data_IF_902061450935
#
_entry.id   IF_902061450935
#
_cell.length_a   1.000
_cell.length_b   1.000
_cell.length_c   1.000
_cell.angle_alpha   90.00
_cell.angle_beta   90.00
_cell.angle_gamma   90.00
#
_symmetry.space_group_name_H-M   'P 1'
#
loop_
_entity.id
_entity.type
_entity.pdbx_description
1 polymer ?
#
# COMPACT_ATOMS: atom_id res chain seq x y z
N UNK A 1 -14.41 24.72 0.10
CA UNK A 1 -13.16 23.41 0.77
C UNK A 1 -12.67 23.14 -0.74
N UNK A 2 -10.83 23.24 -0.01
CA UNK A 2 -10.04 23.05 -1.11
C UNK A 2 -9.70 21.06 -0.63
N UNK A 3 -10.49 20.59 -2.01
CA UNK A 3 -10.20 18.99 -2.34
C UNK A 3 -8.65 18.95 -1.89
N UNK A 4 -8.20 18.32 -0.80
CA UNK A 4 -6.69 18.21 -0.74
C UNK A 4 -6.61 17.06 -1.78
N UNK A 5 -5.37 17.82 -2.94
CA UNK A 5 -5.28 17.37 -4.03
C UNK A 5 -3.72 16.13 -4.07
N UNK A 6 -4.06 15.69 -2.42
CA UNK A 6 -3.54 14.26 -2.18
C UNK A 6 -4.63 13.27 -2.95
N UNK A 7 -3.92 12.62 -3.71
CA UNK A 7 -5.19 11.39 -4.39
C UNK A 7 -4.47 10.40 -3.56
N UNK A 8 -5.42 10.38 -2.45
CA UNK A 8 -5.19 9.33 -1.30
C UNK A 8 -5.09 7.87 -2.70
N UNK A 9 -4.24 7.16 -2.12
CA UNK A 9 -3.92 5.81 -2.44
C UNK A 9 -5.11 4.80 -2.01
N UNK A 10 -5.92 4.50 -2.93
CA UNK A 10 -6.98 3.62 -2.60
C UNK A 10 -7.07 2.17 -2.76
N UNK A 11 -8.22 1.42 -2.17
CA UNK A 11 -7.45 -0.25 -1.42
C UNK A 11 -7.09 -1.14 -2.86
N UNK A 12 -7.80 -0.31 -4.44
CA UNK A 12 -7.37 -1.01 -5.38
C UNK A 12 -5.85 -0.49 -6.10
N UNK A 13 -6.09 0.71 -5.83
CA UNK A 13 -4.64 1.54 -6.75
C UNK A 13 -3.54 0.68 -5.76
N UNK A 14 -3.44 -0.03 -4.14
CA UNK A 14 -3.00 -0.82 -3.56
C UNK A 14 -2.87 -2.01 -4.21
N UNK A 15 -3.39 -2.65 -4.50
CA UNK A 15 -3.74 -4.06 -4.84
C UNK A 15 -3.07 -4.17 -6.04
N UNK A 16 -3.55 -3.18 -6.98
CA UNK A 16 -2.75 -3.04 -8.61
C UNK A 16 -1.51 -3.05 -8.60
N UNK A 17 -0.88 -2.18 -7.24
CA UNK A 17 0.69 -1.40 -7.59
C UNK A 17 1.37 -3.34 -6.41
N UNK A 18 0.80 -3.81 -5.60
CA UNK A 18 1.24 -5.32 -5.23
C UNK A 18 1.68 -5.84 -6.45
N UNK A 19 0.24 -6.53 -7.71
CA UNK A 19 0.75 -7.16 -8.06
C UNK A 19 1.34 -6.95 -9.32
N UNK A 20 1.52 -5.79 -9.69
CA UNK A 20 2.25 -5.40 -10.53
C UNK A 20 3.94 -5.49 -10.26
N UNK A 21 4.17 -5.21 -8.88
CA UNK A 21 5.28 -5.20 -8.38
C UNK A 21 5.82 -7.15 -8.53
N UNK A 22 5.15 -7.73 -7.61
CA UNK A 22 5.12 -9.11 -8.00
C UNK A 22 5.60 -9.76 -8.94
N UNK A 23 4.61 -9.21 -10.45
CA UNK A 23 5.11 -9.24 -12.00
C UNK A 23 6.72 -8.97 -12.12
N UNK A 24 7.33 -8.45 -11.05
CA UNK A 24 8.83 -7.76 -11.46
C UNK A 24 8.42 -6.70 -12.55
N UNK A 25 7.60 -5.97 -12.58
CA UNK A 25 7.70 -4.84 -13.18
C UNK A 25 8.36 -3.74 -12.78
N UNK A 26 9.04 -2.85 -13.51
CA UNK A 26 9.88 -1.65 -12.93
C UNK A 26 8.68 -0.58 -12.66
N UNK A 27 9.48 -0.17 -11.58
CA UNK A 27 8.62 0.62 -11.28
C UNK A 27 8.34 2.33 -11.80
N UNK A 28 9.37 2.59 -12.32
CA UNK A 28 8.80 3.39 -13.54
C UNK A 28 7.69 3.09 -14.68
N UNK A 29 7.79 1.97 -14.92
CA UNK A 29 6.53 1.38 -15.64
C UNK A 29 5.25 1.54 -15.22
N UNK A 30 5.43 1.30 -13.67
CA UNK A 30 4.13 1.03 -13.01
C UNK A 30 3.58 2.63 -12.95
N UNK A 31 4.97 3.65 -12.45
CA UNK A 31 4.51 5.02 -12.13
C UNK A 31 3.59 5.43 -13.29
N UNK A 32 4.19 5.05 -14.53
CA UNK A 32 3.23 5.73 -16.29
C UNK A 32 2.07 4.82 -16.13
N UNK A 33 1.57 3.97 -16.08
CA UNK A 33 0.45 3.19 -16.11
C UNK A 33 -0.52 3.84 -14.97
N UNK A 34 -0.43 4.03 -13.67
CA UNK A 34 -0.94 4.35 -12.95
C UNK A 34 -1.06 6.02 -12.47
N UNK A 35 -0.59 6.54 -13.51
CA UNK A 35 0.09 8.28 -13.54
C UNK A 35 0.57 8.73 -12.41
N UNK A 36 1.16 7.86 -11.97
CA UNK A 36 1.70 8.50 -9.98
C UNK A 36 3.39 8.41 -10.53
N UNK A 37 4.17 9.18 -9.67
CA UNK A 37 4.89 9.48 -9.74
C UNK A 37 6.34 8.05 -9.15
N UNK A 38 7.14 7.70 -9.56
CA UNK A 38 8.44 6.86 -9.73
C UNK A 38 8.62 6.78 -7.83
N UNK A 39 9.01 7.98 -7.51
CA UNK A 39 8.89 8.01 -6.20
C UNK A 39 7.97 7.99 -4.66
N UNK A 40 6.60 8.16 -5.45
CA UNK A 40 5.25 7.76 -5.08
C UNK A 40 5.25 6.39 -5.20
N UNK A 41 5.40 5.46 -5.86
CA UNK A 41 5.78 3.99 -5.77
C UNK A 41 6.24 3.74 -5.04
N UNK A 42 7.39 4.22 -4.76
CA UNK A 42 8.34 3.70 -3.94
C UNK A 42 8.13 3.56 -2.58
N UNK A 43 7.51 4.70 -2.29
CA UNK A 43 7.28 5.09 -1.03
C UNK A 43 5.81 4.42 -0.21
N UNK A 44 4.99 4.40 -1.17
CA UNK A 44 3.86 3.69 -1.17
C UNK A 44 4.07 1.94 -1.03
N UNK A 45 5.39 1.45 -2.06
CA UNK A 45 5.67 -0.14 -1.67
C UNK A 45 6.16 -0.10 -0.43
N UNK A 46 7.48 0.74 0.35
CA UNK A 46 7.80 0.54 1.81
C UNK A 46 6.64 0.77 2.82
N UNK A 47 6.03 1.44 2.78
CA UNK A 47 4.20 1.50 3.56
C UNK A 47 3.51 0.23 3.76
N UNK A 48 3.30 -0.55 2.40
CA UNK A 48 2.60 -1.33 2.38
C UNK A 48 3.57 -2.85 2.98
N UNK A 49 4.62 -3.28 2.88
CA UNK A 49 5.48 -4.20 3.13
C UNK A 49 5.76 -3.69 4.78
N UNK A 50 6.23 -2.81 4.70
CA UNK A 50 5.96 -2.20 6.91
C UNK A 50 4.69 -2.39 7.14
N UNK A 51 3.49 -2.40 6.81
CA UNK A 51 2.03 -2.67 7.21
C UNK A 51 1.78 -4.05 7.37
N UNK A 52 2.18 -4.76 6.80
CA UNK A 52 1.95 -6.56 6.54
C UNK A 52 2.89 -7.05 8.27
N UNK A 53 3.72 -6.40 8.43
CA UNK A 53 4.63 -6.58 9.92
C UNK A 53 4.13 -6.20 10.92
N UNK A 54 2.80 -4.85 10.88
CA UNK A 54 2.58 -4.78 11.80
C UNK A 54 0.70 -5.16 12.08
N UNK A 55 0.31 -6.28 10.86
CA UNK A 55 -0.90 -6.58 10.75
C UNK A 55 -1.14 -7.61 11.57
N UNK A 56 0.34 -8.51 12.28
CA UNK A 56 -0.51 -9.91 12.96
C UNK A 56 0.06 -9.46 14.40
N UNK A 57 -0.48 -7.81 15.12
CA UNK A 57 -0.71 -7.76 16.19
C UNK A 57 -1.45 -7.24 16.23
N UNK A 58 -3.09 -7.97 16.52
CA UNK A 58 -4.29 -7.58 16.82
C UNK A 58 -5.22 -8.63 17.33
N UNK A 59 -4.69 -9.57 17.97
CA UNK A 59 -5.35 -10.90 18.70
C UNK A 59 -5.85 -10.15 19.76
N UNK A 60 -7.36 -9.43 19.76
CA UNK A 60 -7.51 -9.31 21.31
C UNK A 60 -8.17 -10.70 22.13
N UNK A 61 -6.90 -10.93 22.60
CA UNK A 61 -6.98 -12.35 23.68
C UNK A 61 -8.52 -11.29 24.92
N UNK A 62 -9.50 -12.19 24.21
CA UNK A 62 -10.86 -11.73 24.97
C UNK A 62 -10.79 -13.36 25.65
N UNK A 63 -10.26 -13.02 27.09
CA UNK A 63 -10.53 -13.47 28.36
C UNK A 63 -11.02 -15.25 28.05
N UNK A 64 -9.50 -15.98 28.84
CA UNK A 64 -9.55 -17.15 29.74
C UNK A 64 -10.00 -16.55 31.10
N UNK A 65 -11.18 -17.42 31.39
CA UNK A 65 -11.61 -17.83 32.41
C UNK A 65 -11.80 -16.63 33.86
N UNK A 66 -11.95 -17.63 34.73
CA UNK A 66 -12.46 -19.08 35.56
C UNK A 66 -14.12 -19.37 35.48
#
# INVERSE_FOLDING_TARGET
MRANRFKSWTETEERLLVELHESTMNHRLIAIQMRRTEAGIDNRLALIAGRSRASDDTTPRAGSTP
#
